data_IF_475029555539
#
_entry.id   IF_475029555539
#
_cell.length_a   1.000
_cell.length_b   1.000
_cell.length_c   1.000
_cell.angle_alpha   90.00
_cell.angle_beta   90.00
_cell.angle_gamma   90.00
#
_symmetry.space_group_name_H-M   'P 1'
#
loop_
_entity.id
_entity.type
_entity.pdbx_description
1 polymer ?
#
# COMPACT_ATOMS: atom_id res chain seq x y z
N UNK A 1 4.62 -5.43 -8.06
CA UNK A 1 3.59 -3.62 -7.76
C UNK A 1 4.40 -3.19 -8.33
N UNK A 2 3.93 -2.32 -9.11
CA UNK A 2 3.99 -0.74 -9.55
C UNK A 2 3.49 0.32 -8.30
N UNK A 3 3.96 0.45 -7.44
CA UNK A 3 3.03 1.73 -6.63
C UNK A 3 2.57 2.81 -7.96
N UNK A 4 2.05 3.45 -8.15
CA UNK A 4 1.68 4.51 -9.25
C UNK A 4 3.19 5.11 -9.86
N UNK A 5 3.49 5.44 -10.85
CA UNK A 5 5.33 5.46 -11.22
C UNK A 5 5.47 6.33 -10.73
N UNK A 6 4.80 7.39 -10.55
CA UNK A 6 4.95 8.53 -9.50
C UNK A 6 5.41 8.41 -8.03
N UNK A 7 4.21 7.26 -7.21
CA UNK A 7 4.99 7.33 -6.02
C UNK A 7 6.46 5.86 -5.61
N UNK A 8 6.10 5.09 -6.37
CA UNK A 8 7.41 4.22 -6.53
C UNK A 8 9.02 4.81 -6.71
N UNK A 9 8.69 6.06 -8.08
CA UNK A 9 9.97 6.52 -8.30
C UNK A 9 9.86 7.69 -6.80
N UNK A 10 9.45 8.01 -6.29
CA UNK A 10 9.43 8.63 -5.09
C UNK A 10 10.20 8.04 -3.65
N UNK A 11 9.90 6.67 -3.53
CA UNK A 11 10.69 6.36 -2.45
C UNK A 11 11.85 5.42 -3.05
N UNK A 12 11.74 4.99 -4.72
CA UNK A 12 13.75 5.10 -4.75
C UNK A 12 13.99 5.95 -4.92
N UNK A 13 14.01 6.99 -5.14
CA UNK A 13 14.60 8.47 -4.60
C UNK A 13 14.89 9.18 -3.67
N UNK A 14 13.93 8.47 -2.94
CA UNK A 14 14.66 8.70 -1.19
C UNK A 14 15.28 7.96 -0.46
N UNK A 15 15.27 6.56 -1.13
CA UNK A 15 16.20 5.18 -0.79
C UNK A 15 17.97 6.03 -1.56
N UNK A 16 17.67 6.17 -2.78
CA UNK A 16 19.48 6.87 -3.03
C UNK A 16 19.50 8.31 -2.49
N UNK A 17 18.58 9.36 -1.74
CA UNK A 17 19.60 9.96 -1.36
C UNK A 17 19.48 9.85 -0.08
N UNK A 18 19.14 8.96 0.56
CA UNK A 18 19.61 8.59 2.24
C UNK A 18 20.92 7.51 1.85
N UNK A 19 20.77 7.11 0.94
CA UNK A 19 22.32 6.03 0.74
C UNK A 19 23.59 7.24 0.56
N UNK A 20 23.34 8.13 -0.66
CA UNK A 20 23.90 8.76 -0.65
C UNK A 20 24.91 9.71 0.40
N UNK A 21 23.54 10.38 1.15
CA UNK A 21 24.20 10.84 2.18
C UNK A 21 25.16 9.70 3.44
N UNK A 22 24.12 8.67 3.77
CA UNK A 22 25.23 7.92 4.25
C UNK A 22 26.55 7.38 4.19
N UNK A 23 26.59 7.37 3.06
CA UNK A 23 28.54 7.13 2.34
C UNK A 23 28.96 8.84 2.32
N UNK A 24 28.61 9.93 1.94
CA UNK A 24 29.05 11.02 2.14
C UNK A 24 29.33 10.79 4.25
N UNK A 25 28.78 10.51 5.19
CA UNK A 25 28.99 10.77 6.20
C UNK A 25 30.23 9.46 6.71
N UNK A 26 30.31 8.60 5.97
CA UNK A 26 31.18 7.20 6.29
C UNK A 26 32.48 7.55 5.80
N UNK A 27 32.59 8.77 4.51
CA UNK A 27 33.87 8.89 4.02
C UNK A 27 34.48 9.92 4.81
N UNK A 28 34.17 10.80 5.72
CA UNK A 28 34.87 11.71 6.63
C UNK A 28 36.05 10.57 7.26
N UNK A 29 37.03 10.15 6.84
CA UNK A 29 38.56 10.06 7.51
C UNK A 29 38.96 11.02 8.27
N UNK A 30 38.35 10.40 9.51
CA UNK A 30 38.64 10.78 11.04
C UNK A 30 40.50 10.72 11.44
N UNK A 31 41.53 11.47 10.76
CA UNK A 31 42.67 11.09 11.34
C UNK A 31 42.98 11.01 12.29
N UNK A 32 43.70 10.39 12.80
CA UNK A 32 44.08 9.98 14.69
C UNK A 32 44.14 10.80 15.51
N UNK A 33 43.74 11.34 16.41
CA UNK A 33 43.99 12.19 17.44
C UNK A 33 42.88 13.53 17.80
N UNK A 34 41.90 13.32 18.57
CA UNK A 34 41.38 14.27 19.26
C UNK A 34 40.55 15.61 18.53
N UNK A 35 40.08 15.18 17.84
CA UNK A 35 39.18 15.88 17.09
C UNK A 35 37.69 15.90 18.26
N UNK A 36 37.44 17.27 18.52
CA UNK A 36 36.53 18.10 18.93
C UNK A 36 35.29 17.68 18.38
N UNK A 37 34.64 17.05 18.19
CA UNK A 37 32.71 16.93 17.03
C UNK A 37 32.55 18.15 16.86
N UNK A 38 32.80 18.57 15.65
CA UNK A 38 31.60 19.68 15.77
C UNK A 38 30.09 19.58 15.85
N UNK A 39 29.34 20.36 16.82
CA UNK A 39 28.42 20.09 16.36
C UNK A 39 27.48 19.45 15.26
N UNK A 40 28.08 20.60 13.83
CA UNK A 40 27.55 20.31 13.15
C UNK A 40 27.15 18.64 12.28
N UNK A 41 28.44 18.06 12.66
CA UNK A 41 28.32 16.79 12.30
C UNK A 41 27.25 15.65 13.12
N UNK A 42 27.52 15.76 14.23
CA UNK A 42 26.27 14.91 15.04
C UNK A 42 24.68 14.93 14.27
N UNK A 43 24.83 16.61 14.25
CA UNK A 43 22.99 16.85 13.84
C UNK A 43 23.19 16.27 12.35
N UNK A 44 24.06 16.24 11.23
CA UNK A 44 23.83 15.50 9.97
C UNK A 44 23.44 13.86 10.24
N UNK A 45 24.24 13.50 11.54
CA UNK A 45 23.74 12.23 11.43
C UNK A 45 22.58 11.74 12.09
N UNK A 46 22.33 12.38 13.51
CA UNK A 46 21.03 12.54 13.95
C UNK A 46 19.62 12.70 13.07
N UNK A 47 19.87 13.80 11.53
CA UNK A 47 18.80 13.63 10.85
C UNK A 47 18.81 12.92 9.91
N UNK A 48 19.77 12.38 9.51
CA UNK A 48 20.07 11.00 8.25
C UNK A 48 19.27 9.39 9.42
N UNK A 49 19.77 9.23 10.88
CA UNK A 49 18.59 8.54 11.64
C UNK A 49 17.53 8.57 11.25
N UNK A 50 16.97 9.59 11.56
CA UNK A 50 15.18 10.28 11.91
C UNK A 50 14.90 9.65 10.70
N UNK A 51 15.40 10.71 9.42
CA UNK A 51 14.90 10.40 7.89
C UNK A 51 14.71 8.61 7.59
N UNK A 52 15.67 7.84 7.83
CA UNK A 52 16.17 6.68 8.06
C UNK A 52 14.90 5.99 8.00
N UNK A 53 14.49 5.43 9.67
CA UNK A 53 13.63 5.25 10.37
C UNK A 53 12.72 5.69 9.80
N UNK A 54 12.36 7.22 9.13
CA UNK A 54 10.88 7.39 8.96
C UNK A 54 10.18 6.65 7.39
N UNK A 55 11.48 7.13 6.68
CA UNK A 55 11.32 6.17 5.27
C UNK A 55 10.91 4.58 5.76
N UNK A 56 11.91 3.80 6.51
CA UNK A 56 11.64 2.23 6.67
C UNK A 56 10.24 1.78 7.69
N UNK A 57 9.86 2.67 8.22
CA UNK A 57 8.58 2.74 9.32
C UNK A 57 7.28 2.88 8.10
N UNK A 58 7.84 3.61 6.82
CA UNK A 58 6.44 3.61 5.79
C UNK A 58 6.53 2.33 5.08
N UNK A 59 7.52 2.01 4.97
CA UNK A 59 7.72 0.82 3.71
C UNK A 59 8.07 -0.25 4.01
N UNK A 60 8.48 -0.94 5.37
CA UNK A 60 8.26 -1.91 5.92
C UNK A 60 7.81 -2.38 6.59
N UNK A 61 6.91 -3.78 7.35
CA UNK A 61 6.53 -4.32 8.63
C UNK A 61 6.93 -3.94 9.70
N UNK A 62 5.69 -3.63 10.64
CA UNK A 62 6.24 -3.05 12.00
C UNK A 62 6.87 -4.81 12.59
N UNK A 63 6.45 -5.77 12.10
CA UNK A 63 7.34 -7.35 12.69
C UNK A 63 8.26 -7.48 11.34
N UNK A 64 8.94 -8.37 11.76
CA UNK A 64 10.47 -9.05 10.75
C UNK A 64 11.86 -8.59 10.96
N UNK A 65 12.70 -9.19 10.28
CA UNK A 65 13.88 -9.00 10.02
C UNK A 65 14.16 -7.59 9.81
N UNK A 66 13.42 -6.72 8.96
CA UNK A 66 13.84 -4.98 8.92
C UNK A 66 13.57 -4.66 10.01
N UNK A 67 13.23 -4.90 11.18
CA UNK A 67 12.93 -3.88 12.66
C UNK A 67 14.06 -4.43 13.33
N UNK A 68 15.10 -4.40 12.93
CA UNK A 68 16.67 -5.22 13.26
C UNK A 68 17.57 -3.57 12.74
N UNK A 69 17.00 -3.47 11.52
CA UNK A 69 17.85 -2.36 11.01
C UNK A 69 17.46 -1.27 11.79
N UNK A 70 16.25 -1.05 12.06
CA UNK A 70 15.61 0.60 12.61
C UNK A 70 16.61 0.11 14.09
N UNK A 71 16.47 -0.68 14.49
CA UNK A 71 16.85 -0.21 15.88
C UNK A 71 18.90 -0.51 15.80
N UNK A 72 19.35 -0.80 14.51
CA UNK A 72 20.71 -0.55 14.22
C UNK A 72 20.51 0.93 14.39
N UNK A 73 20.00 1.27 13.05
CA UNK A 73 20.42 2.92 12.95
C UNK A 73 19.48 3.76 14.28
N UNK A 74 18.92 2.76 14.95
CA UNK A 74 18.90 3.83 16.65
C UNK A 74 19.61 3.84 17.11
N UNK A 75 20.52 2.60 17.22
CA UNK A 75 22.12 2.90 18.15
C UNK A 75 23.15 3.24 17.61
N UNK A 76 23.05 3.96 16.41
CA UNK A 76 24.03 4.06 15.85
C UNK A 76 24.81 5.42 16.77
N UNK A 77 26.16 5.58 16.86
CA UNK A 77 26.40 6.21 17.49
C UNK A 77 27.48 6.96 16.52
N UNK A 78 28.34 8.22 16.55
CA UNK A 78 28.91 8.91 15.77
C UNK A 78 30.60 8.74 15.51
N UNK A 79 30.66 7.47 16.55
CA UNK A 79 32.24 7.16 15.99
C UNK A 79 31.82 5.69 15.37
N UNK A 80 30.90 5.37 15.25
CA UNK A 80 30.53 3.40 14.80
C UNK A 80 30.43 3.52 13.26
N UNK A 81 31.70 3.69 12.52
CA UNK A 81 31.66 4.03 10.83
C UNK A 81 31.43 2.32 10.65
N UNK A 82 32.05 1.08 11.12
CA UNK A 82 31.25 0.25 10.94
C UNK A 82 29.77 -0.39 11.08
N UNK A 83 28.92 -0.27 12.30
CA UNK A 83 27.94 0.03 11.88
C UNK A 83 27.27 0.92 10.46
N UNK A 84 27.76 2.22 10.85
CA UNK A 84 26.71 3.13 9.93
C UNK A 84 27.00 2.16 8.20
N UNK A 85 28.06 1.40 7.89
CA UNK A 85 28.34 0.85 6.63
C UNK A 85 27.35 -0.22 6.65
N UNK A 86 27.30 -0.85 7.83
CA UNK A 86 26.28 -1.77 8.11
C UNK A 86 25.10 -1.53 7.25
N UNK A 87 24.33 -0.43 8.00
CA UNK A 87 23.36 -0.08 8.00
C UNK A 87 23.32 1.02 6.50
N UNK A 88 24.14 1.14 6.02
CA UNK A 88 24.11 1.42 4.29
C UNK A 88 24.00 0.30 3.55
N UNK A 89 24.60 -0.09 3.77
CA UNK A 89 24.16 -2.04 3.07
C UNK A 89 23.26 -2.21 3.04
N UNK A 90 22.60 -2.39 4.26
CA UNK A 90 21.23 -3.10 4.58
C UNK A 90 20.22 -2.07 3.85
N UNK A 91 20.65 -1.08 3.52
CA UNK A 91 19.64 0.02 2.82
C UNK A 91 19.58 -0.27 1.30
N UNK A 92 20.46 -0.26 0.95
CA UNK A 92 21.14 -0.75 -0.19
C UNK A 92 20.27 -2.18 -0.48
N UNK A 93 20.17 -3.15 -0.06
CA UNK A 93 19.71 -4.26 -0.28
C UNK A 93 18.03 -4.31 -0.01
N UNK A 94 17.36 -3.35 0.90
CA UNK A 94 15.88 -3.29 1.23
C UNK A 94 15.70 -2.34 0.03
N UNK A 95 16.16 -1.06 -1.14
CA UNK A 95 16.42 -0.66 -2.25
C UNK A 95 15.92 -2.16 -3.07
N UNK A 96 17.31 -2.58 -3.43
CA UNK A 96 16.80 -3.73 -4.20
C UNK A 96 15.80 -4.62 -3.82
N UNK A 97 15.25 -4.96 -2.77
CA UNK A 97 13.71 -5.84 -2.60
C UNK A 97 13.00 -5.13 -3.22
N UNK A 98 12.68 -3.73 -2.88
CA UNK A 98 11.86 -3.11 -3.25
C UNK A 98 11.84 -2.68 -5.17
N UNK A 99 12.79 -2.23 -5.84
CA UNK A 99 12.81 -2.17 -6.74
C UNK A 99 12.40 -3.61 -7.80
N UNK A 100 12.86 -5.19 -6.84
CA UNK A 100 12.70 -6.33 -7.61
C UNK A 100 10.69 -6.76 -7.36
N UNK A 101 10.50 -5.64 -6.83
CA UNK A 101 8.77 -5.63 -5.71
C UNK A 101 8.16 -6.64 -4.72
N UNK A 102 9.68 -7.46 -4.41
CA UNK A 102 9.66 -8.61 -3.27
C UNK A 102 8.79 -7.97 -2.50
N UNK A 103 9.05 -6.57 -1.63
CA UNK A 103 8.22 -5.58 -0.92
C UNK A 103 6.65 -5.50 -1.29
N UNK A 104 6.56 -6.10 -2.47
CA UNK A 104 5.00 -5.93 -3.29
C UNK A 104 3.78 -6.21 -2.17
N UNK A 105 4.32 -7.85 -1.86
CA UNK A 105 2.94 -8.61 -0.92
C UNK A 105 2.69 -7.81 0.25
N UNK A 106 3.59 -7.37 0.79
CA UNK A 106 3.62 -6.13 2.30
C UNK A 106 2.67 -5.14 1.68
N UNK A 107 2.60 -4.57 0.59
CA UNK A 107 1.77 -3.43 0.06
C UNK A 107 0.35 -3.97 0.39
N UNK A 108 0.22 -5.18 -0.55
CA UNK A 108 -1.11 -5.56 -0.28
C UNK A 108 -1.75 -6.58 1.11
N UNK A 109 -0.91 -6.84 2.21
CA UNK A 109 -0.92 -7.13 3.34
C UNK A 109 -1.80 -5.76 3.96
N UNK A 110 -1.20 -4.69 4.00
CA UNK A 110 -1.59 -3.12 4.13
C UNK A 110 -2.83 -2.98 3.83
N UNK A 111 -2.95 -3.20 2.34
CA UNK A 111 -4.17 -2.64 1.78
C UNK A 111 -5.55 -3.59 2.30
N UNK A 112 -4.48 -5.03 2.36
CA UNK A 112 -6.09 -5.85 2.76
C UNK A 112 -6.37 -5.62 4.09
N UNK A 113 -5.56 -4.89 5.29
CA UNK A 113 -6.04 -4.69 6.12
C UNK A 113 -6.83 -3.50 6.39
N UNK A 114 -6.41 -2.44 5.77
CA UNK A 114 -7.33 -1.56 5.01
C UNK A 114 -8.52 -1.71 4.79
N UNK A 115 -8.73 -2.52 3.86
CA UNK A 115 -10.00 -2.97 2.92
C UNK A 115 -10.86 -4.12 4.50
N UNK A 116 -9.74 -4.47 5.23
CA UNK A 116 -11.19 -5.43 6.06
C UNK A 116 -11.67 -4.42 7.15
N UNK A 117 -10.50 -3.31 7.77
CA UNK A 117 -11.20 -2.34 8.89
C UNK A 117 -12.64 -1.25 7.94
N UNK A 118 -12.79 -1.27 6.75
CA UNK A 118 -13.69 -0.72 6.26
C UNK A 118 -14.57 -1.58 5.83
N UNK A 119 -14.61 -2.78 5.52
CA UNK A 119 -15.83 -4.12 5.57
C UNK A 119 -16.35 -4.26 6.48
N UNK A 120 -15.55 -3.87 7.55
CA UNK A 120 -15.97 -4.25 9.22
C UNK A 120 -16.85 -2.92 9.58
N UNK A 121 -16.25 -1.91 9.14
CA UNK A 121 -17.62 -0.44 9.27
C UNK A 121 -18.94 -0.36 8.14
N UNK A 122 -18.45 -0.81 6.81
CA UNK A 122 -19.85 -1.37 6.06
C UNK A 122 -20.59 -2.55 6.75
N UNK A 123 -19.97 -3.28 7.38
CA UNK A 123 -20.88 -4.34 7.90
C UNK A 123 -21.89 -3.87 9.60
N UNK A 124 -21.16 -2.54 9.74
CA UNK A 124 -21.39 -1.80 11.27
C UNK A 124 -22.81 -0.50 10.56
N UNK A 125 -22.42 -0.36 9.97
CA UNK A 125 -23.23 0.34 8.95
C UNK A 125 -24.93 0.25 8.85
N UNK A 126 -24.75 -1.29 7.61
CA UNK A 126 -25.85 -2.18 7.75
C UNK A 126 -26.46 -2.56 9.25
N UNK A 127 -25.67 -2.98 10.11
CA UNK A 127 -26.01 -3.44 11.23
C UNK A 127 -27.16 -2.68 11.92
N UNK A 128 -26.55 -1.40 11.66
CA UNK A 128 -27.27 -0.16 13.05
C UNK A 128 -28.24 0.53 12.19
N UNK A 129 -28.69 0.49 10.57
CA UNK A 129 -29.08 0.82 9.55
C UNK A 129 -30.30 -0.01 9.69
N UNK A 130 -31.23 -0.45 10.52
CA UNK A 130 -32.09 -1.02 11.06
C UNK A 130 -33.80 -0.65 11.08
N UNK A 131 -33.77 0.66 10.95
CA UNK A 131 -35.19 1.58 11.14
C UNK A 131 -35.42 1.92 9.48
N UNK A 132 -34.86 2.48 9.09
CA UNK A 132 -35.31 3.63 8.04
C UNK A 132 -35.13 2.64 6.46
N UNK A 133 -36.02 3.02 5.39
CA UNK A 133 -36.13 2.25 4.23
C UNK A 133 -34.65 2.56 2.91
N UNK A 134 -33.74 3.17 3.78
CA UNK A 134 -32.68 3.27 2.34
C UNK A 134 -31.42 2.94 3.50
N UNK A 135 -31.63 2.32 4.49
CA UNK A 135 -30.37 2.67 5.90
C UNK A 135 -29.03 1.45 5.47
N UNK A 136 -29.23 0.50 4.08
CA UNK A 136 -28.13 -0.34 3.59
C UNK A 136 -27.53 0.77 2.46
N UNK A 137 -28.30 1.73 1.92
CA UNK A 137 -27.24 2.46 0.64
C UNK A 137 -25.61 2.95 1.48
N UNK A 138 -25.59 3.56 2.56
CA UNK A 138 -24.39 4.07 2.70
C UNK A 138 -22.99 2.36 2.92
N UNK A 139 -23.53 1.37 3.08
CA UNK A 139 -22.79 -0.01 3.19
C UNK A 139 -22.74 -0.46 2.01
N UNK A 140 -23.60 -0.58 1.05
CA UNK A 140 -23.72 -0.45 -0.14
C UNK A 140 -22.23 -0.04 -1.29
N UNK A 141 -22.68 1.46 -0.76
CA UNK A 141 -20.96 2.63 -0.97
C UNK A 141 -19.69 2.67 -0.94
N UNK A 142 -19.82 1.94 0.82
CA UNK A 142 -18.80 1.70 1.53
C UNK A 142 -18.10 0.38 0.86
N UNK A 143 -18.52 -0.46 0.79
CA UNK A 143 -18.49 -2.00 0.44
C UNK A 143 -18.13 -1.70 -1.08
N UNK A 144 -18.38 -0.89 -1.84
CA UNK A 144 -18.26 -1.00 -3.41
C UNK A 144 -16.99 -0.02 -3.64
N UNK A 145 -16.52 1.39 -3.02
CA UNK A 145 -15.70 1.87 -2.62
C UNK A 145 -14.16 0.85 -2.49
N UNK A 146 -14.47 0.10 -1.40
CA UNK A 146 -13.64 -0.80 -1.09
C UNK A 146 -12.86 -1.78 -2.03
N UNK A 147 -14.31 -2.31 -2.99
CA UNK A 147 -14.34 -3.39 -4.26
C UNK A 147 -13.52 -2.97 -5.53
N UNK A 148 -13.90 -1.36 -5.82
CA UNK A 148 -13.01 -0.25 -6.98
C UNK A 148 -11.57 -0.56 -6.57
N UNK A 149 -10.94 0.08 -5.09
CA UNK A 149 -10.13 -0.01 -4.75
C UNK A 149 -8.93 -0.95 -5.03
N UNK A 150 -9.42 -2.29 -4.39
CA UNK A 150 -8.78 -3.23 -4.33
C UNK A 150 -8.77 -4.08 -6.32
N UNK A 151 -9.64 -3.69 -6.78
CA UNK A 151 -9.56 -4.25 -8.51
C UNK A 151 -8.38 -3.42 -8.89
N UNK A 152 -8.45 -2.24 -8.94
CA UNK A 152 -7.01 -1.28 -9.42
C UNK A 152 -5.91 -1.60 -8.60
N UNK A 153 -6.10 -2.09 -7.49
CA UNK A 153 -4.20 -2.27 -7.10
C UNK A 153 -4.23 -3.66 -7.36
N UNK A 154 -5.25 -4.92 -7.62
CA UNK A 154 -4.50 -6.43 -8.91
C UNK A 154 -4.56 -5.70 -10.11
N UNK A 155 -5.05 -4.74 -10.50
CA UNK A 155 -4.36 -4.39 -12.20
C UNK A 155 -3.37 -3.86 -12.00
N UNK A 156 -2.57 -2.90 -11.36
CA UNK A 156 -1.31 -2.29 -11.18
C UNK A 156 -0.44 -3.47 -10.87
N UNK A 157 -0.81 -4.82 -10.10
CA UNK A 157 -0.14 -5.97 -10.09
C UNK A 157 0.28 -7.02 -10.97
N UNK A 158 -0.47 -6.89 -11.91
CA UNK A 158 0.02 -7.47 -13.10
C UNK A 158 1.35 -7.16 -13.90
N UNK A 159 1.35 -8.37 -14.69
CA UNK A 159 3.26 -8.41 -15.43
C UNK A 159 2.99 -8.70 -16.89
N UNK A 160 2.89 -7.62 -17.71
CA UNK A 160 2.61 -6.30 -17.74
C UNK A 160 1.62 -5.30 -16.58
N UNK A 161 1.70 -4.53 -16.02
CA UNK A 161 0.89 -4.02 -15.21
C UNK A 161 -0.44 -3.42 -16.10
N UNK A 162 -1.24 -3.44 -15.58
CA UNK A 162 -3.00 -3.12 -16.54
C UNK A 162 -2.84 -1.11 -15.82
N UNK A 163 -2.86 -0.70 -17.50
CA UNK A 163 -3.87 0.55 -17.06
C UNK A 163 -5.21 0.31 -16.10
N UNK A 164 -4.87 1.32 -15.24
CA UNK A 164 -6.58 1.80 -14.91
C UNK A 164 -6.96 3.21 -14.87
N UNK A 165 -6.12 3.70 -16.06
CA UNK A 165 -6.56 5.28 -17.10
C UNK A 165 -7.11 4.47 -17.61
N UNK A 166 -7.96 5.41 -18.45
CA UNK A 166 -8.27 5.70 -20.30
C UNK A 166 -7.32 6.64 -21.05
N UNK A 167 -7.07 6.50 -22.15
CA UNK A 167 -6.56 7.39 -23.27
C UNK A 167 -6.57 8.92 -22.84
N UNK A 168 -7.96 9.29 -22.54
CA UNK A 168 -8.33 10.66 -22.18
C UNK A 168 -7.67 11.12 -20.78
N UNK A 169 -7.41 10.15 -20.23
CA UNK A 169 -6.32 10.62 -18.59
C UNK A 169 -7.59 10.21 -17.50
N UNK A 170 -8.66 9.99 -17.59
CA UNK A 170 -9.62 9.73 -16.37
C UNK A 170 -9.57 7.79 -16.03
N UNK A 171 -9.69 7.71 -15.25
CA UNK A 171 -9.76 6.57 -14.03
C UNK A 171 -10.70 5.70 -15.17
N UNK A 172 -10.36 4.48 -15.55
CA UNK A 172 -11.33 3.41 -15.43
C UNK A 172 -12.47 3.46 -14.53
N UNK A 173 -13.26 2.90 -15.04
CA UNK A 173 -14.90 2.31 -14.40
C UNK A 173 -14.93 0.86 -14.01
N UNK A 174 -15.09 1.09 -12.95
CA UNK A 174 -15.26 -0.44 -12.00
C UNK A 174 -15.28 -1.80 -13.04
N UNK A 175 -16.91 -1.71 -13.83
CA UNK A 175 -16.82 -2.94 -14.71
C UNK A 175 -15.63 -2.75 -15.96
N UNK A 176 -14.86 -2.10 -16.03
CA UNK A 176 -13.34 -2.11 -17.02
C UNK A 176 -12.52 -2.49 -16.29
N UNK A 177 -12.58 -2.31 -15.16
CA UNK A 177 -11.32 -3.17 -14.34
C UNK A 177 -11.54 -4.35 -14.18
N UNK A 178 -12.79 -5.26 -13.86
CA UNK A 178 -13.13 -6.52 -14.03
C UNK A 178 -12.96 -7.09 -15.32
N UNK A 179 -13.02 -6.32 -16.54
CA UNK A 179 -13.06 -7.29 -17.77
C UNK A 179 -11.61 -7.01 -17.80
N UNK A 180 -10.86 -6.21 -17.62
CA UNK A 180 -9.29 -6.20 -18.01
C UNK A 180 -8.68 -7.50 -17.19
N UNK A 181 -8.95 -7.82 -15.76
CA UNK A 181 -8.55 -8.24 -14.79
C UNK A 181 -8.99 -10.08 -15.70
N UNK A 182 -10.05 -10.34 -16.19
CA UNK A 182 -10.49 -11.27 -16.67
C UNK A 182 -9.95 -11.72 -17.98
N UNK A 183 -9.92 -10.50 -18.52
CA UNK A 183 -8.35 -10.78 -19.53
C UNK A 183 -7.20 -11.13 -19.47
N UNK A 184 -7.01 -10.93 -18.44
CA UNK A 184 -5.34 -11.18 -17.91
C UNK A 184 -5.60 -12.71 -17.00
N UNK A 185 -6.73 -13.08 -17.12
CA UNK A 185 -6.45 -14.20 -16.32
C UNK A 185 -6.56 -14.28 -14.66
N UNK A 186 -6.64 -13.25 -13.82
CA UNK A 186 -6.41 -12.99 -12.66
C UNK A 186 -7.80 -13.79 -12.21
N UNK A 187 -9.09 -13.53 -12.29
CA UNK A 187 -10.15 -14.58 -12.46
C UNK A 187 -10.94 -15.02 -13.58
N UNK A 188 -12.18 -16.29 -13.26
CA UNK A 188 -12.44 -16.56 -13.81
C UNK A 188 -14.33 -15.85 -14.44
N UNK A 189 -14.55 -16.25 -15.22
CA UNK A 189 -15.80 -15.56 -15.86
C UNK A 189 -17.23 -15.57 -14.77
N UNK A 190 -17.50 -17.16 -13.89
CA UNK A 190 -18.12 -16.64 -12.75
C UNK A 190 -17.94 -16.00 -11.84
N UNK A 191 -16.64 -15.57 -11.59
CA UNK A 191 -15.87 -14.38 -10.59
C UNK A 191 -16.48 -13.27 -11.02
N UNK A 192 -15.91 -12.85 -12.33
CA UNK A 192 -16.41 -11.94 -13.15
C UNK A 192 -17.93 -10.90 -12.88
N UNK A 193 -18.95 -12.65 -13.08
CA UNK A 193 -20.20 -11.66 -13.45
C UNK A 193 -20.94 -11.44 -12.08
N UNK A 194 -20.25 -12.22 -10.86
CA UNK A 194 -20.28 -12.16 -9.57
C UNK A 194 -19.63 -10.63 -8.97
N UNK A 195 -18.72 -10.13 -9.72
CA UNK A 195 -18.37 -8.83 -9.24
C UNK A 195 -19.25 -8.01 -10.09
N UNK A 196 -19.41 -7.83 -11.16
CA UNK A 196 -20.25 -6.98 -12.04
C UNK A 196 -21.71 -7.01 -11.50
N UNK A 197 -21.97 -7.94 -10.52
CA UNK A 197 -23.42 -7.35 -9.64
C UNK A 197 -23.25 -6.49 -8.76
N UNK A 198 -22.54 -6.80 -8.40
CA UNK A 198 -21.94 -6.19 -6.92
C UNK A 198 -21.32 -4.45 -7.05
N UNK A 199 -20.71 -4.50 -8.64
CA UNK A 199 -20.73 -3.40 -9.20
C UNK A 199 -21.35 -2.78 -9.56
N UNK A 200 -22.88 -3.02 -9.89
CA UNK A 200 -24.19 -2.49 -10.35
C UNK A 200 -25.11 -2.23 -9.27
N UNK A 201 -24.65 -2.61 -8.02
CA UNK A 201 -25.10 -2.63 -6.61
C UNK A 201 -24.78 -1.21 -6.23
N UNK A 202 -23.38 -1.31 -6.25
CA UNK A 202 -22.65 0.17 -5.79
C UNK A 202 -22.94 1.57 -6.91
N UNK A 203 -23.21 1.09 -8.16
CA UNK A 203 -23.39 2.26 -9.22
C UNK A 203 -25.04 2.23 -9.34
N UNK A 204 -25.75 1.43 -8.70
CA UNK A 204 -27.29 2.48 -8.49
C UNK A 204 -27.20 3.10 -7.06
N UNK A 205 -26.49 2.66 -5.94
CA UNK A 205 -26.66 3.46 -4.97
C UNK A 205 -26.01 4.53 -4.93
N UNK A 206 -24.41 4.96 -5.86
CA UNK A 206 -24.22 6.47 -5.69
C UNK A 206 -25.34 7.32 -6.65
N UNK A 207 -26.16 6.62 -7.61
CA UNK A 207 -26.74 7.70 -8.55
C UNK A 207 -28.15 7.75 -8.17
N UNK A 208 -28.36 7.31 -6.76
CA UNK A 208 -29.69 7.44 -5.98
C UNK A 208 -30.82 6.47 -6.12
N UNK A 209 -30.52 5.29 -6.55
CA UNK A 209 -31.39 4.25 -7.21
C UNK A 209 -31.49 3.65 -6.63
N UNK A 210 -31.97 3.47 -5.23
CA UNK A 210 -32.23 2.65 -3.96
C UNK A 210 -33.19 2.01 -3.86
N UNK A 211 -34.21 1.97 -4.36
CA UNK A 211 -35.28 0.72 -5.23
C UNK A 211 -34.72 -0.46 -6.06
N UNK A 212 -33.89 -0.24 -6.33
CA UNK A 212 -33.28 -1.09 -7.02
C UNK A 212 -32.61 -2.58 -6.82
N UNK A 213 -32.06 -2.54 -5.31
CA UNK A 213 -31.76 -3.36 -4.92
C UNK A 213 -31.69 -3.12 -3.22
N UNK A 214 -31.99 -4.29 -2.54
CA UNK A 214 -32.45 -4.85 -0.96
C UNK A 214 -31.25 -4.75 -0.23
N UNK A 215 -31.87 -5.06 1.03
CA UNK A 215 -30.40 -5.19 2.14
C UNK A 215 -30.26 -6.22 2.13
N UNK A 216 -30.52 -7.57 1.88
CA UNK A 216 -30.12 -8.66 1.43
C UNK A 216 -29.14 -8.78 0.16
N UNK A 217 -29.61 -7.75 -0.64
CA UNK A 217 -28.52 -7.85 -1.98
C UNK A 217 -27.01 -7.01 -1.44
N UNK A 218 -27.08 -6.32 -0.25
CA UNK A 218 -25.85 -5.29 0.23
C UNK A 218 -25.12 -6.31 1.03
N UNK A 219 -25.83 -7.42 1.90
CA UNK A 219 -25.34 -8.41 2.93
C UNK A 219 -24.59 -9.17 1.93
N UNK A 220 -24.96 -9.83 0.82
CA UNK A 220 -24.37 -10.67 0.23
C UNK A 220 -23.40 -9.85 -0.64
N UNK A 221 -23.57 -9.02 -1.11
CA UNK A 221 -22.38 -8.16 -1.62
C UNK A 221 -20.83 -7.36 -0.52
N UNK A 222 -21.52 -7.58 0.23
CA UNK A 222 -20.19 -7.45 1.65
C UNK A 222 -19.77 -8.83 1.86
N UNK A 223 -20.48 -9.72 2.20
CA UNK A 223 -19.73 -11.30 2.14
C UNK A 223 -18.93 -11.72 1.13
N UNK A 224 -19.59 -11.39 -0.15
CA UNK A 224 -18.78 -11.45 -1.43
C UNK A 224 -17.42 -11.02 -1.49
N UNK A 225 -17.11 -10.15 -1.37
CA UNK A 225 -16.39 -8.79 -1.67
C UNK A 225 -15.27 -9.26 -0.14
N UNK A 226 -15.93 -9.42 0.60
CA UNK A 226 -14.71 -10.28 2.06
C UNK A 226 -14.07 -10.96 1.67
N UNK A 227 -14.75 -12.10 1.08
CA UNK A 227 -14.06 -13.44 0.43
C UNK A 227 -13.42 -13.26 -0.73
N UNK A 228 -13.81 -12.15 -2.00
CA UNK A 228 -12.83 -11.82 -2.93
C UNK A 228 -12.01 -10.88 -2.16
N UNK A 229 -11.66 -10.49 -1.11
CA UNK A 229 -10.67 -9.84 -0.86
C UNK A 229 -9.60 -11.28 0.12
N UNK A 230 -10.39 -11.82 0.56
CA UNK A 230 -9.22 -12.73 1.01
C UNK A 230 -8.65 -13.71 -0.19
N UNK A 231 -9.25 -14.13 -1.07
CA UNK A 231 -9.04 -14.70 -2.00
C UNK A 231 -7.58 -14.24 -2.90
N UNK A 232 -8.03 -13.00 -3.09
CA UNK A 232 -7.22 -12.20 -4.28
C UNK A 232 -6.08 -11.06 -3.45
N UNK A 233 -6.27 -10.78 -2.60
CA UNK A 233 -5.75 -9.60 -2.01
C UNK A 233 -4.37 -10.33 -0.52
N UNK A 234 -4.70 -11.37 -0.56
CA UNK A 234 -3.16 -11.92 0.56
C UNK A 234 -2.29 -12.10 -0.06
#
# INVERSE_FOLDING_TARGET
>A
MTLPTNLFNKYITRFDELIAKGEAISTYDYPDSYVVKNNADFRILEKWKFNCISLLSHCLPKDGVHQDLINKIRRLEDNDNYLLEVCISNLKAIKEDFEQGFLGDLMLQVEAEIAADYMGQAEQLLAEGASGQYDHVPAAVLSGAVLEKALRTLCIKQIPPISTIKDDGKPLRLNSLIVELRKAGVFHEPKAKELTAWADIRNKAAHGEFEKFTRSDVELMIKGIENFLADYMT
#
